data_IF_501365990886
#
_entry.id   IF_501365990886
#
_cell.length_a   1.000
_cell.length_b   1.000
_cell.length_c   1.000
_cell.angle_alpha   90.00
_cell.angle_beta   90.00
_cell.angle_gamma   90.00
#
_symmetry.space_group_name_H-M   'P 1'
#
loop_
_entity.id
_entity.type
_entity.pdbx_description
1 polymer ?
#
# COMPACT_ATOMS: atom_id res chain seq x y z
N UNK A 1 4.12 30.62 17.66
CA UNK A 1 5.02 30.00 16.94
C UNK A 1 4.28 29.26 15.46
N UNK A 2 4.83 30.19 14.76
CA UNK A 2 4.82 30.36 13.13
C UNK A 2 4.84 28.92 12.51
N UNK A 3 4.48 27.56 12.34
CA UNK A 3 4.65 26.59 11.54
C UNK A 3 4.71 27.25 10.27
N UNK A 4 6.31 27.22 9.68
CA UNK A 4 6.35 28.15 8.55
C UNK A 4 6.02 26.58 6.80
N UNK A 5 4.46 27.27 6.61
CA UNK A 5 3.73 26.52 5.70
C UNK A 5 4.61 26.33 4.27
N UNK A 6 5.54 25.61 4.30
CA UNK A 6 6.53 25.09 3.26
C UNK A 6 5.50 24.36 2.08
N UNK A 7 4.92 25.69 1.52
CA UNK A 7 4.09 25.32 0.12
C UNK A 7 4.71 24.06 -0.33
N UNK A 8 4.22 22.69 -0.62
CA UNK A 8 4.77 21.99 -1.72
C UNK A 8 3.90 22.15 -2.86
N UNK A 9 4.78 22.10 -3.93
CA UNK A 9 4.36 23.16 -4.93
C UNK A 9 4.63 21.44 -5.75
N UNK A 10 5.30 21.02 -6.31
CA UNK A 10 5.78 19.55 -6.82
C UNK A 10 5.84 18.39 -5.93
N UNK A 11 4.77 17.38 -6.54
CA UNK A 11 5.27 16.10 -5.88
C UNK A 11 5.64 14.76 -7.22
N UNK A 12 6.17 14.19 -6.94
CA UNK A 12 6.82 13.19 -7.54
C UNK A 12 6.11 11.95 -7.28
N UNK A 13 5.13 11.19 -7.77
CA UNK A 13 4.90 9.88 -7.33
C UNK A 13 5.53 8.90 -8.56
N UNK A 14 6.21 7.75 -7.51
CA UNK A 14 6.67 6.66 -8.39
C UNK A 14 6.48 5.51 -8.22
N UNK A 15 6.31 5.06 -9.11
CA UNK A 15 4.43 3.97 -9.48
C UNK A 15 3.17 4.30 -9.23
N UNK A 16 3.16 4.82 -10.27
CA UNK A 16 1.37 5.16 -10.85
C UNK A 16 0.58 4.08 -10.70
N UNK A 17 0.13 3.03 -10.06
CA UNK A 17 -0.87 2.46 -9.90
C UNK A 17 -1.74 2.81 -9.29
N UNK A 18 -3.08 1.80 -8.88
CA UNK A 18 -4.22 2.38 -8.57
C UNK A 18 -4.22 3.56 -7.44
N UNK A 19 -3.17 3.45 -6.22
CA UNK A 19 -3.54 4.30 -5.05
C UNK A 19 -2.14 5.46 -5.42
N UNK A 20 -1.70 5.68 -6.11
CA UNK A 20 -1.15 6.85 -6.72
C UNK A 20 -1.44 7.60 -7.47
N UNK A 21 -2.47 7.22 -8.09
CA UNK A 21 -3.80 7.62 -8.86
C UNK A 21 -4.88 8.65 -8.07
N UNK A 22 -5.74 7.34 -6.83
CA UNK A 22 -6.02 8.22 -5.86
C UNK A 22 -5.30 9.23 -5.17
N UNK A 23 -4.55 9.38 -4.84
CA UNK A 23 -3.41 10.21 -4.68
C UNK A 23 -3.17 11.62 -5.25
N UNK A 24 -3.27 11.43 -6.30
CA UNK A 24 -2.85 12.37 -7.61
C UNK A 24 -4.67 13.50 -7.82
N UNK A 25 -5.78 12.47 -7.64
CA UNK A 25 -7.27 12.80 -7.57
C UNK A 25 -7.70 14.01 -6.53
N UNK A 26 -6.77 13.28 -5.26
CA UNK A 26 -6.74 14.34 -4.28
C UNK A 26 -5.85 15.40 -4.04
N UNK A 27 -4.61 15.32 -5.08
CA UNK A 27 -4.13 16.50 -5.00
C UNK A 27 -4.49 17.46 -6.18
N UNK A 28 -4.87 17.42 -6.81
CA UNK A 28 -5.17 17.95 -8.38
C UNK A 28 -5.49 19.40 -7.74
N UNK A 29 -4.94 20.37 -8.89
CA UNK A 29 -4.88 21.48 -8.45
C UNK A 29 -4.64 22.46 -7.67
N UNK A 30 -4.29 21.48 -6.51
CA UNK A 30 -3.13 22.23 -5.27
C UNK A 30 -1.98 21.76 -5.73
N UNK A 31 -1.42 20.74 -6.29
CA UNK A 31 0.39 20.72 -6.51
C UNK A 31 0.65 20.75 -8.15
N UNK A 32 1.34 20.32 -8.67
CA UNK A 32 2.47 19.82 -9.71
C UNK A 32 2.18 18.65 -9.70
N UNK A 33 1.74 17.55 -10.21
CA UNK A 33 1.87 16.33 -10.37
C UNK A 33 3.21 15.97 -11.47
N UNK A 34 4.17 14.94 -10.54
CA UNK A 34 5.00 14.40 -11.78
C UNK A 34 5.13 12.66 -11.53
N UNK A 35 4.67 11.96 -12.56
CA UNK A 35 4.64 10.67 -12.46
C UNK A 35 6.03 9.88 -13.26
N UNK A 36 6.61 8.79 -12.64
CA UNK A 36 7.71 7.94 -12.94
C UNK A 36 6.65 6.46 -13.79
N UNK A 37 6.83 6.44 -14.80
CA UNK A 37 6.16 4.92 -15.78
C UNK A 37 7.19 4.49 -16.81
N UNK A 38 6.96 3.11 -17.05
CA UNK A 38 7.97 2.35 -17.60
C UNK A 38 7.25 2.64 -18.95
N UNK A 39 5.74 2.40 -18.94
CA UNK A 39 4.66 1.95 -19.98
C UNK A 39 4.46 3.05 -20.79
N UNK A 40 4.60 2.95 -21.92
CA UNK A 40 4.44 4.22 -22.75
C UNK A 40 2.53 4.37 -22.93
N UNK A 41 1.91 3.35 -22.69
CA UNK A 41 0.29 3.48 -22.58
C UNK A 41 -0.17 3.94 -21.48
N UNK A 42 0.92 4.09 -20.43
CA UNK A 42 0.38 4.97 -19.33
C UNK A 42 0.66 6.33 -18.92
N UNK A 43 1.44 6.94 -19.86
CA UNK A 43 1.57 8.31 -20.45
C UNK A 43 0.49 8.97 -20.95
N UNK A 44 -0.72 8.26 -21.45
CA UNK A 44 -1.74 9.55 -21.97
C UNK A 44 -2.61 9.17 -21.05
N UNK A 45 -2.74 8.28 -20.26
CA UNK A 45 -3.55 7.60 -18.79
C UNK A 45 -3.24 9.20 -17.42
N UNK A 46 -1.99 9.37 -17.87
CA UNK A 46 -1.25 10.10 -16.48
C UNK A 46 -1.64 11.45 -17.11
N UNK A 47 -1.78 11.93 -18.26
CA UNK A 47 -1.83 13.26 -18.81
C UNK A 47 -3.22 14.21 -18.54
N UNK A 48 -4.21 12.61 -18.81
CA UNK A 48 -5.40 12.86 -18.71
C UNK A 48 -6.01 13.76 -17.01
N UNK A 49 -4.81 12.76 -16.28
CA UNK A 49 -5.21 12.93 -14.99
C UNK A 49 -4.58 14.43 -14.31
N UNK A 50 -3.88 14.95 -15.24
CA UNK A 50 -3.16 16.41 -15.13
C UNK A 50 -1.49 16.21 -14.31
N UNK A 51 -1.22 15.03 -14.80
CA UNK A 51 0.09 14.04 -14.17
C UNK A 51 1.40 14.33 -15.40
N UNK A 52 1.93 15.17 -14.96
CA UNK A 52 3.48 15.38 -16.05
C UNK A 52 3.71 13.86 -16.33
N UNK A 53 4.20 13.10 -17.45
CA UNK A 53 4.77 11.72 -16.87
C UNK A 53 6.37 12.42 -17.73
N UNK A 54 6.75 10.90 -16.64
CA UNK A 54 8.58 10.85 -16.79
C UNK A 54 8.43 9.53 -16.90
N UNK A 55 8.87 9.54 -18.75
CA UNK A 55 9.80 8.02 -19.09
C UNK A 55 10.69 7.46 -18.37
N UNK A 56 10.62 6.04 -17.46
CA UNK A 56 11.45 5.54 -16.58
C UNK A 56 11.45 4.30 -15.79
N UNK A 57 12.31 3.49 -15.86
CA UNK A 57 12.46 2.22 -15.54
C UNK A 57 13.23 2.34 -14.26
N UNK A 58 12.45 1.81 -12.75
CA UNK A 58 12.97 1.60 -11.21
C UNK A 58 14.17 0.57 -11.60
N UNK A 59 14.01 -0.40 -12.71
CA UNK A 59 15.03 -1.34 -13.18
C UNK A 59 16.15 -0.85 -13.65
N UNK A 60 16.42 -0.15 -13.94
CA UNK A 60 17.41 0.57 -15.30
C UNK A 60 17.56 1.92 -14.88
N UNK A 61 19.02 1.86 -14.05
CA UNK A 61 19.18 3.59 -13.31
C UNK A 61 19.48 4.11 -14.52
N UNK A 62 20.08 4.26 -15.73
CA UNK A 62 20.12 5.02 -16.65
C UNK A 62 18.89 6.27 -17.07
N UNK A 63 17.79 5.09 -16.98
CA UNK A 63 16.65 5.92 -17.67
C UNK A 63 15.63 6.88 -16.19
N UNK A 64 16.43 6.96 -15.46
CA UNK A 64 16.13 7.95 -13.99
C UNK A 64 17.15 9.11 -14.21
N UNK A 65 17.75 9.39 -15.51
CA UNK A 65 18.55 10.92 -15.30
C UNK A 65 17.66 11.74 -15.45
N UNK A 66 16.20 11.63 -16.22
CA UNK A 66 15.35 12.88 -16.08
C UNK A 66 14.60 12.92 -15.07
N UNK A 67 14.75 12.67 -13.49
CA UNK A 67 14.27 12.72 -12.73
C UNK A 67 14.56 14.00 -11.85
N UNK A 68 15.35 15.06 -12.46
CA UNK A 68 15.73 15.98 -11.73
C UNK A 68 14.96 17.73 -12.43
N UNK A 69 13.73 17.45 -11.47
CA UNK A 69 12.47 17.97 -11.67
C UNK A 69 12.04 19.15 -10.69
N UNK A 70 12.72 19.25 -10.16
CA UNK A 70 12.70 19.66 -8.94
C UNK A 70 11.66 19.57 -7.50
N UNK A 71 11.38 18.25 -7.46
CA UNK A 71 10.30 18.02 -6.64
C UNK A 71 10.46 17.93 -5.37
N UNK A 72 9.71 18.67 -4.72
CA UNK A 72 9.11 19.13 -3.17
C UNK A 72 9.35 17.93 -2.69
N UNK A 73 8.53 17.11 -3.18
CA UNK A 73 8.22 15.77 -2.26
C UNK A 73 7.63 14.37 -3.12
N UNK A 74 8.20 13.76 -2.43
CA UNK A 74 8.49 12.21 -3.41
C UNK A 74 7.70 11.18 -2.54
N UNK A 75 6.76 10.80 -3.76
CA UNK A 75 5.68 9.37 -3.06
C UNK A 75 5.94 8.43 -3.64
N UNK A 76 6.50 7.45 -3.10
CA UNK A 76 6.73 5.91 -3.53
C UNK A 76 5.75 4.88 -3.17
N UNK A 77 5.29 4.72 -4.08
CA UNK A 77 4.58 3.88 -4.14
C UNK A 77 4.70 2.33 -5.02
N UNK A 78 5.32 2.20 -5.26
CA UNK A 78 5.71 1.19 -6.36
C UNK A 78 6.44 0.25 -5.90
N UNK A 79 6.12 -1.19 -5.78
CA UNK A 79 6.81 -2.57 -5.65
C UNK A 79 8.06 -2.92 -5.59
N UNK A 80 8.99 -3.37 -4.47
CA UNK A 80 10.07 -3.69 -5.22
C UNK A 80 10.22 -5.35 -5.80
N UNK A 81 11.16 -5.81 -6.18
CA UNK A 81 10.61 -7.24 -7.73
C UNK A 81 10.16 -7.89 -6.68
N UNK A 82 9.67 -9.01 -7.43
CA UNK A 82 9.22 -10.35 -7.17
C UNK A 82 10.24 -10.62 -6.31
N UNK A 83 11.74 -10.81 -7.19
CA UNK A 83 12.95 -11.72 -5.95
C UNK A 83 13.76 -11.24 -5.70
N UNK A 84 14.68 -11.62 -5.15
CA UNK A 84 15.62 -11.32 -4.25
C UNK A 84 15.31 -11.19 -2.59
N UNK A 85 16.20 -10.87 -1.80
CA UNK A 85 16.04 -10.24 -0.59
C UNK A 85 16.45 -8.94 -0.16
N UNK A 86 17.10 -7.86 -1.54
CA UNK A 86 17.04 -6.32 -1.47
C UNK A 86 16.20 -5.96 -2.12
N UNK A 87 16.01 -4.61 -2.14
CA UNK A 87 15.17 -3.35 -3.33
C UNK A 87 16.06 -2.15 -4.16
N UNK A 88 16.88 -2.95 -5.22
CA UNK A 88 17.26 -2.62 -6.07
C UNK A 88 16.83 -1.16 -6.96
N UNK A 89 15.03 -1.30 -7.01
CA UNK A 89 14.45 -0.58 -7.62
C UNK A 89 14.07 0.79 -6.34
N UNK A 90 14.24 0.83 -5.33
CA UNK A 90 14.68 2.22 -4.48
C UNK A 90 15.98 2.45 -4.51
N UNK A 91 16.98 1.33 -4.22
CA UNK A 91 18.06 2.14 -4.69
C UNK A 91 18.52 3.08 -5.59
N UNK A 92 17.94 2.21 -7.18
CA UNK A 92 18.12 3.35 -8.72
C UNK A 92 17.70 4.68 -7.96
N UNK A 93 16.35 4.55 -7.35
CA UNK A 93 15.53 5.78 -7.43
C UNK A 93 16.31 7.18 -6.38
N UNK A 94 16.86 6.14 -5.57
CA UNK A 94 17.48 7.34 -4.14
C UNK A 94 19.17 7.87 -4.92
N UNK A 95 19.48 6.90 -5.92
CA UNK A 95 20.70 7.35 -6.31
C UNK A 95 20.69 8.36 -7.90
N UNK A 96 19.40 8.42 -8.17
CA UNK A 96 18.98 9.45 -9.50
C UNK A 96 18.38 10.42 -8.20
N UNK A 97 18.14 10.55 -7.32
CA UNK A 97 17.40 11.88 -6.67
C UNK A 97 19.04 12.45 -5.80
N UNK A 98 19.76 11.82 -5.47
CA UNK A 98 20.77 12.06 -5.18
C UNK A 98 21.72 12.64 -6.05
N UNK A 99 21.56 12.33 -7.41
CA UNK A 99 22.29 13.12 -8.25
C UNK A 99 21.30 14.59 -9.21
N UNK A 100 20.31 14.35 -8.33
CA UNK A 100 19.71 15.69 -9.00
C UNK A 100 20.07 17.33 -8.36
N UNK A 101 19.65 17.86 -9.14
CA UNK A 101 20.26 19.37 -8.35
C UNK A 101 19.11 19.81 -7.23
N UNK A 102 18.31 19.45 -6.79
CA UNK A 102 17.48 19.56 -5.89
C UNK A 102 16.89 18.56 -5.16
N UNK A 103 17.46 18.11 -3.94
CA UNK A 103 17.01 17.16 -3.46
C UNK A 103 15.15 16.90 -2.76
N UNK A 104 15.03 16.56 -3.01
CA UNK A 104 13.23 16.56 -2.11
C UNK A 104 13.26 16.78 -0.52
N UNK A 105 12.34 17.51 0.06
CA UNK A 105 12.42 18.19 1.31
C UNK A 105 11.61 16.89 2.04
N UNK A 106 10.83 16.44 1.25
CA UNK A 106 9.63 15.15 2.22
C UNK A 106 9.73 14.24 1.20
N UNK A 107 9.75 12.65 2.04
CA UNK A 107 10.09 11.58 1.29
C UNK A 107 8.77 10.72 1.56
N UNK A 108 7.47 10.28 1.26
CA UNK A 108 6.81 9.05 1.50
C UNK A 108 6.81 7.43 1.14
N UNK A 109 6.84 6.76 2.07
CA UNK A 109 7.12 5.21 1.55
C UNK A 109 6.32 4.34 1.94
N UNK A 110 6.00 3.26 0.64
CA UNK A 110 4.91 2.41 1.19
C UNK A 110 5.65 1.17 1.68
N UNK A 111 5.54 0.87 2.55
CA UNK A 111 6.09 -0.14 3.01
C UNK A 111 4.88 -1.18 3.03
N UNK A 112 5.05 -2.06 4.21
CA UNK A 112 4.11 -3.50 4.58
C UNK A 112 4.00 -3.41 5.77
N UNK A 113 3.14 -3.75 6.30
CA UNK A 113 2.89 -4.75 7.83
C UNK A 113 3.53 -5.90 7.87
N UNK A 114 3.96 -6.67 6.97
CA UNK A 114 4.79 -7.99 6.76
C UNK A 114 5.73 -7.74 7.67
N UNK A 115 6.64 -6.38 7.72
CA UNK A 115 7.48 -6.33 8.35
C UNK A 115 7.82 -6.52 9.88
N UNK A 116 6.89 -6.74 10.26
CA UNK A 116 6.49 -7.27 11.51
C UNK A 116 6.73 -8.44 11.45
N UNK A 117 6.50 -9.70 10.72
CA UNK A 117 6.69 -10.84 10.81
C UNK A 117 5.19 -11.63 11.62
N UNK A 118 5.00 -12.12 12.06
CA UNK A 118 4.55 -12.95 12.78
C UNK A 118 4.50 -12.55 14.54
N UNK A 119 3.20 -12.27 14.79
CA UNK A 119 3.16 -11.59 16.09
C UNK A 119 1.95 -12.30 16.97
N UNK A 120 1.64 -13.90 16.74
CA UNK A 120 0.79 -14.89 17.30
C UNK A 120 -0.22 -13.91 17.54
N UNK A 121 -1.04 -13.01 16.57
CA UNK A 121 -2.14 -11.98 17.23
C UNK A 121 -1.81 -11.16 18.14
N UNK A 122 -1.24 -10.69 18.26
CA UNK A 122 -0.76 -9.53 19.34
C UNK A 122 -1.17 -8.24 18.67
N UNK A 123 -1.54 -7.38 19.78
CA UNK A 123 -1.53 -5.92 18.69
C UNK A 123 -0.28 -5.39 18.80
N UNK A 124 0.04 -4.55 17.35
CA UNK A 124 0.96 -4.15 17.45
C UNK A 124 1.24 -2.27 16.75
N UNK A 125 2.11 -2.19 17.35
CA UNK A 125 2.01 -0.75 17.78
C UNK A 125 3.36 -0.59 16.91
N UNK A 126 4.23 0.56 16.29
CA UNK A 126 5.08 1.26 15.04
C UNK A 126 6.28 1.34 16.04
N UNK A 127 5.89 1.18 17.51
CA UNK A 127 7.47 1.00 18.05
C UNK A 127 8.10 -0.89 18.22
N UNK A 128 7.11 -1.59 17.49
CA UNK A 128 7.48 -3.11 17.77
C UNK A 128 8.55 -3.06 17.02
N UNK A 129 9.81 -3.77 17.49
CA UNK A 129 10.95 -4.17 16.24
C UNK A 129 10.57 -5.15 15.21
N UNK A 130 11.44 -4.58 14.07
CA UNK A 130 10.40 -5.24 12.95
C UNK A 130 11.42 -6.91 12.88
N UNK A 131 10.82 -7.66 11.95
CA UNK A 131 10.97 -9.52 12.23
C UNK A 131 10.73 -9.63 10.81
N UNK A 132 11.11 -9.45 9.85
CA UNK A 132 10.58 -10.18 8.72
C UNK A 132 11.05 -11.42 8.27
N UNK A 133 9.87 -12.17 7.82
CA UNK A 133 10.18 -13.83 7.46
C UNK A 133 10.49 -13.91 6.62
N UNK A 134 8.92 -13.62 5.61
CA UNK A 134 8.71 -13.39 4.04
C UNK A 134 9.88 -12.95 3.02
N UNK A 135 10.19 -13.52 2.35
CA UNK A 135 11.23 -12.74 0.80
C UNK A 135 10.15 -11.19 0.84
N UNK A 136 9.13 -11.22 0.35
CA UNK A 136 8.45 -10.04 0.13
C UNK A 136 8.89 -8.91 1.62
N UNK A 137 8.39 -9.26 2.58
CA UNK A 137 8.84 -8.18 3.77
C UNK A 137 10.34 -7.89 4.22
N UNK A 138 10.90 -8.56 3.94
CA UNK A 138 12.59 -8.70 3.66
C UNK A 138 12.82 -7.50 2.56
N UNK A 139 12.31 -7.17 1.54
CA UNK A 139 12.96 -6.41 0.68
C UNK A 139 12.24 -4.95 0.99
N UNK A 140 10.99 -4.88 1.53
CA UNK A 140 10.65 -3.52 2.10
C UNK A 140 11.04 -3.08 3.22
N UNK A 141 11.77 -4.17 4.20
CA UNK A 141 12.42 -3.36 5.38
C UNK A 141 13.84 -3.35 5.26
N UNK A 142 14.81 -3.68 4.03
CA UNK A 142 15.65 -3.78 3.31
C UNK A 142 15.74 -1.91 2.68
N UNK A 143 14.29 -1.53 2.15
CA UNK A 143 14.10 -0.40 1.46
C UNK A 143 13.59 0.30 2.42
N UNK A 144 12.99 -0.01 3.62
CA UNK A 144 13.10 1.28 4.96
C UNK A 144 14.71 1.36 5.28
N UNK A 145 15.36 0.46 5.66
CA UNK A 145 16.68 0.95 6.29
C UNK A 145 17.56 1.64 5.70
N UNK A 146 17.73 1.76 4.21
CA UNK A 146 18.19 2.39 3.37
C UNK A 146 17.85 4.02 3.44
N UNK A 147 15.99 3.81 2.95
CA UNK A 147 15.46 5.26 2.99
C UNK A 147 15.94 6.12 4.06
N UNK A 148 15.82 5.35 5.56
CA UNK A 148 16.29 6.02 7.29
C UNK A 148 17.90 6.71 6.53
N UNK A 149 18.57 5.91 5.88
CA UNK A 149 20.10 6.27 5.73
C UNK A 149 19.79 7.52 5.06
N UNK A 150 19.42 7.50 4.14
CA UNK A 150 19.37 8.45 2.37
C UNK A 150 19.21 9.90 3.15
N UNK A 151 18.08 9.32 4.25
CA UNK A 151 17.08 10.63 4.30
C UNK A 151 17.92 11.36 5.36
N UNK A 152 18.53 10.71 6.42
CA UNK A 152 19.55 11.14 7.45
C UNK A 152 20.55 11.99 6.45
N UNK A 153 21.37 11.25 5.93
CA UNK A 153 22.34 12.34 5.11
C UNK A 153 21.64 13.63 4.63
N UNK A 154 20.80 12.98 3.98
CA UNK A 154 20.11 14.39 3.12
C UNK A 154 19.35 15.23 3.71
N UNK A 155 18.53 14.91 5.13
CA UNK A 155 17.92 15.63 5.50
C UNK A 155 16.51 16.08 5.07
N UNK A 156 16.06 14.84 4.38
CA UNK A 156 14.70 14.72 4.17
C UNK A 156 13.99 13.96 5.02
N UNK A 157 12.73 14.79 5.13
CA UNK A 157 11.68 13.97 6.01
C UNK A 157 10.89 12.97 5.12
N UNK A 158 11.48 11.81 5.72
CA UNK A 158 10.77 10.72 5.70
C UNK A 158 9.76 9.94 6.57
N UNK A 159 8.81 9.44 5.85
CA UNK A 159 7.43 8.81 6.95
C UNK A 159 7.58 7.56 5.86
N UNK A 160 7.14 6.47 6.51
CA UNK A 160 7.47 5.43 6.39
C UNK A 160 5.84 5.31 6.47
N UNK A 161 4.93 4.24 5.55
CA UNK A 161 3.71 3.87 5.31
C UNK A 161 3.57 2.44 5.77
N UNK A 162 3.55 1.57 6.95
CA UNK A 162 3.25 0.40 6.78
C UNK A 162 1.85 -0.23 6.98
N UNK A 163 1.46 0.06 5.25
CA UNK A 163 0.53 -0.92 4.96
C UNK A 163 -0.10 -2.08 4.81
N UNK A 164 -1.19 -3.02 5.44
CA UNK A 164 -1.97 -4.01 5.23
C UNK A 164 -2.52 -4.38 4.21
N UNK A 165 -3.27 -5.67 4.03
CA UNK A 165 -4.08 -5.67 2.58
C UNK A 165 -4.91 -4.34 2.42
N UNK A 166 -4.75 -3.93 0.94
CA UNK A 166 -5.73 -2.85 0.28
C UNK A 166 -6.83 -3.63 -0.25
N UNK A 167 -8.10 -3.35 0.52
CA UNK A 167 -9.43 -3.31 -0.45
C UNK A 167 -9.75 -2.27 -1.01
N UNK A 168 -10.60 -2.51 -2.07
CA UNK A 168 -11.59 -1.39 -2.29
C UNK A 168 -12.84 -2.22 -3.02
N UNK A 169 -13.95 -1.49 -3.99
CA UNK A 169 -14.86 -2.26 -4.70
C UNK A 169 -14.35 -3.41 -6.12
N UNK A 170 -13.12 -3.05 -6.33
CA UNK A 170 -12.33 -3.36 -7.61
C UNK A 170 -11.37 -4.28 -7.17
N UNK A 171 -10.63 -4.60 -5.83
CA UNK A 171 -10.00 -5.15 -5.17
C UNK A 171 -10.32 -6.29 -4.12
N UNK A 172 -11.68 -6.62 -3.92
CA UNK A 172 -11.93 -8.04 -3.69
C UNK A 172 -11.53 -8.88 -3.80
N UNK A 173 -11.62 -10.26 -3.17
CA UNK A 173 -10.96 -11.55 -3.41
C UNK A 173 -12.11 -12.33 -4.08
N UNK A 174 -12.55 -11.95 -5.01
CA UNK A 174 -14.07 -12.71 -5.96
C UNK A 174 -13.69 -13.91 -6.61
N UNK A 175 -12.60 -13.43 -7.20
CA UNK A 175 -11.64 -14.86 -7.86
C UNK A 175 -11.51 -15.89 -6.88
N UNK A 176 -10.26 -15.47 -5.72
CA UNK A 176 -9.92 -16.59 -5.07
C UNK A 176 -11.53 -17.55 -3.90
N UNK A 177 -12.70 -16.46 -3.71
CA UNK A 177 -13.58 -17.52 -3.94
C UNK A 177 -14.63 -18.42 -4.69
N UNK A 178 -14.35 -17.62 -6.19
CA UNK A 178 -14.76 -18.65 -7.31
C UNK A 178 -14.07 -19.82 -7.29
N UNK A 179 -12.89 -19.74 -7.23
CA UNK A 179 -11.77 -20.90 -7.15
C UNK A 179 -11.88 -21.66 -5.82
N UNK A 180 -12.88 -21.30 -5.07
CA UNK A 180 -12.80 -22.10 -3.80
C UNK A 180 -11.97 -22.66 -3.09
N UNK A 181 -10.91 -21.38 -3.05
CA UNK A 181 -9.79 -21.52 -2.52
C UNK A 181 -9.58 -21.66 -0.84
N UNK A 182 -9.31 -22.46 -0.07
CA UNK A 182 -9.85 -22.80 1.07
C UNK A 182 -9.66 -21.64 2.07
N UNK A 183 -9.90 -21.66 3.16
CA UNK A 183 -9.38 -21.36 4.20
C UNK A 183 -8.93 -21.81 6.13
N UNK A 184 -7.96 -21.44 6.29
CA UNK A 184 -7.77 -21.96 7.94
C UNK A 184 -9.56 -22.49 8.62
N UNK A 185 -9.04 -23.36 9.27
CA UNK A 185 -9.73 -23.61 10.35
C UNK A 185 -9.84 -22.53 11.42
N UNK A 186 -11.01 -22.76 12.14
CA UNK A 186 -10.72 -20.83 13.36
C UNK A 186 -9.84 -21.24 14.40
N UNK A 187 -9.02 -22.10 14.46
CA UNK A 187 -8.52 -22.18 15.62
C UNK A 187 -7.00 -22.37 14.82
N UNK A 188 -6.42 -22.32 13.26
CA UNK A 188 -5.31 -21.99 12.94
C UNK A 188 -5.60 -20.46 12.01
N UNK A 189 -6.55 -19.88 12.41
CA UNK A 189 -6.69 -18.47 11.42
C UNK A 189 -6.03 -17.59 11.91
N UNK A 190 -5.65 -16.92 11.20
CA UNK A 190 -5.36 -15.64 11.52
C UNK A 190 -5.69 -14.52 11.92
N UNK A 191 -5.19 -13.13 12.55
CA UNK A 191 -5.26 -12.30 12.13
C UNK A 191 -5.23 -11.47 10.88
N UNK A 192 -5.92 -10.75 9.87
CA UNK A 192 -5.65 -10.50 9.27
C UNK A 192 -5.81 -9.17 9.47
N UNK A 193 -5.00 -7.35 8.47
CA UNK A 193 -5.04 -6.12 8.98
C UNK A 193 -5.78 -5.33 7.23
N UNK A 194 -6.95 -4.75 7.14
CA UNK A 194 -6.99 -4.07 6.43
C UNK A 194 -7.15 -2.71 6.10
N UNK A 195 -6.64 -1.97 4.87
CA UNK A 195 -7.42 -0.16 4.85
C UNK A 195 -8.05 -0.17 3.14
N UNK A 196 -8.92 0.65 3.33
CA UNK A 196 -9.66 0.91 2.34
C UNK A 196 -8.30 1.66 1.56
N UNK A 197 -8.64 2.17 -0.11
CA UNK A 197 -7.69 2.39 -1.31
C UNK A 197 -7.85 3.78 -1.04
N UNK A 198 -8.85 4.25 -0.93
CA UNK A 198 -9.11 5.95 -0.71
C UNK A 198 -8.62 6.56 0.47
N UNK A 199 -9.19 5.37 2.20
CA UNK A 199 -8.20 6.05 3.31
C UNK A 199 -6.86 5.90 3.25
N UNK A 200 -6.13 4.73 2.63
CA UNK A 200 -4.67 4.94 2.42
C UNK A 200 -4.27 6.12 1.79
N UNK A 201 -4.80 6.64 0.16
CA UNK A 201 -4.55 7.75 -0.06
C UNK A 201 -4.50 8.86 0.67
N UNK A 202 -6.20 9.48 1.18
CA UNK A 202 -5.64 10.20 2.30
C UNK A 202 -4.78 10.63 3.26
N UNK A 203 -4.64 9.08 3.83
CA UNK A 203 -3.38 8.96 4.81
C UNK A 203 -1.89 9.41 4.36
N UNK A 204 -1.37 9.07 2.89
CA UNK A 204 -0.44 9.28 2.00
C UNK A 204 -0.70 10.70 1.95
N UNK A 205 -1.52 11.20 1.41
CA UNK A 205 -1.80 12.90 1.31
C UNK A 205 -1.99 13.52 2.76
N UNK A 206 -2.39 13.01 3.54
CA UNK A 206 -1.79 13.76 5.19
C UNK A 206 -0.48 13.64 5.55
N UNK A 207 0.29 12.65 5.35
CA UNK A 207 1.66 12.13 5.65
C UNK A 207 2.57 12.96 4.71
N UNK A 208 2.09 13.57 3.38
CA UNK A 208 3.07 14.94 3.13
C UNK A 208 3.34 16.12 3.49
N UNK A 209 2.13 16.15 4.65
CA UNK A 209 1.98 17.57 4.87
C UNK A 209 2.18 17.54 6.66
N UNK A 210 1.58 16.48 7.44
CA UNK A 210 1.84 16.36 8.69
C UNK A 210 2.30 15.99 9.37
N UNK A 211 2.89 14.74 8.49
CA UNK A 211 3.64 13.50 9.10
C UNK A 211 5.20 14.23 9.47
N UNK A 212 4.95 13.62 11.07
CA UNK A 212 6.79 14.16 11.73
C UNK A 212 8.01 13.54 10.93
N UNK A 213 9.04 14.17 10.71
CA UNK A 213 10.16 13.59 10.28
C UNK A 213 10.82 12.34 10.92
N UNK A 214 11.02 11.34 9.85
CA UNK A 214 11.71 10.32 10.24
C UNK A 214 10.86 9.28 11.00
N UNK A 215 9.30 9.35 10.87
CA UNK A 215 8.43 8.45 11.74
C UNK A 215 7.67 7.63 10.68
N UNK A 216 7.80 5.78 11.34
CA UNK A 216 6.87 4.95 10.82
C UNK A 216 5.01 5.04 11.26
N UNK A 217 4.12 4.84 10.42
CA UNK A 217 2.92 4.79 10.69
C UNK A 217 2.26 3.37 10.00
N UNK A 218 1.83 2.45 11.22
CA UNK A 218 0.23 1.76 10.71
C UNK A 218 -0.79 2.53 10.65
N UNK A 219 -0.99 2.09 9.07
CA UNK A 219 -2.13 2.64 8.35
C UNK A 219 -3.20 1.38 7.69
N UNK A 220 -4.07 1.30 9.07
CA UNK A 220 -4.80 0.05 8.54
C UNK A 220 -6.22 0.64 9.13
N UNK A 221 -6.94 0.27 9.29
CA UNK A 221 -8.71 0.52 9.41
C UNK A 221 -8.65 0.04 10.60
N UNK A 222 -10.05 -0.12 11.23
CA UNK A 222 -10.95 -0.58 12.69
C UNK A 222 -10.93 -1.93 12.56
N UNK A 223 -10.77 -2.85 11.81
CA UNK A 223 -10.89 -4.00 11.69
C UNK A 223 -10.08 -4.61 12.45
N UNK A 224 -10.50 -5.74 13.42
CA UNK A 224 -9.75 -6.92 13.94
C UNK A 224 -10.48 -8.24 13.75
N UNK A 225 -9.97 -8.20 12.18
CA UNK A 225 -10.78 -10.06 11.52
C UNK A 225 -9.58 -10.54 11.39
N UNK A 226 -9.92 -12.43 11.46
CA UNK A 226 -9.64 -13.22 10.72
C UNK A 226 -9.94 -13.54 9.46
N UNK A 227 -9.24 -13.83 8.52
CA UNK A 227 -8.62 -14.01 7.28
C UNK A 227 -9.96 -14.86 6.58
N UNK A 228 -10.26 -15.85 7.81
CA UNK A 228 -11.76 -16.72 6.93
C UNK A 228 -12.78 -16.01 6.97
N UNK A 229 -12.85 -15.16 8.51
CA UNK A 229 -14.37 -14.50 8.52
C UNK A 229 -14.31 -13.20 7.32
N UNK A 230 -12.88 -12.61 7.17
CA UNK A 230 -13.12 -11.69 5.95
C UNK A 230 -13.56 -12.45 4.17
N UNK A 231 -13.57 -13.39 4.46
CA UNK A 231 -13.66 -13.97 3.23
C UNK A 231 -15.37 -14.22 3.08
N UNK A 232 -15.44 -15.21 4.49
CA UNK A 232 -17.06 -15.31 4.31
C UNK A 232 -17.81 -14.01 4.21
N UNK A 233 -17.26 -12.91 4.71
CA UNK A 233 -18.02 -11.43 4.92
C UNK A 233 -17.73 -11.38 3.19
N UNK A 234 -17.08 -11.16 2.53
CA UNK A 234 -17.19 -11.00 1.05
C UNK A 234 -17.97 -12.06 -0.09
N UNK A 235 -17.54 -13.28 0.67
CA UNK A 235 -18.85 -14.73 0.04
C UNK A 235 -20.02 -14.41 0.12
N UNK A 236 -20.71 -13.68 1.29
CA UNK A 236 -22.11 -13.70 1.75
C UNK A 236 -22.44 -12.12 1.06
N UNK A 237 -21.86 -11.20 1.15
CA UNK A 237 -22.34 -10.10 0.50
C UNK A 237 -22.17 -10.19 -1.23
N UNK A 238 -21.27 -11.21 -2.08
CA UNK A 238 -21.45 -11.48 -3.27
C UNK A 238 -22.36 -12.52 -3.65
N UNK A 239 -22.98 -13.44 -3.26
CA UNK A 239 -23.90 -14.71 -2.89
C UNK A 239 -22.94 -15.62 -3.44
N UNK A 240 -21.63 -15.40 -3.07
CA UNK A 240 -20.83 -17.06 -3.85
C UNK A 240 -20.50 -18.03 -2.13
N UNK A 241 -20.22 -19.20 -2.49
CA UNK A 241 -20.33 -20.02 -1.63
C UNK A 241 -18.88 -19.54 -0.94
N UNK A 242 -18.98 -19.75 0.45
CA UNK A 242 -17.81 -19.40 1.65
C UNK A 242 -16.93 -20.82 1.23
N UNK A 243 -15.71 -19.90 2.04
CA UNK A 243 -14.42 -21.04 1.09
C UNK A 243 -14.31 -22.25 1.81
N UNK A 244 -14.46 -23.40 1.65
CA UNK A 244 -14.30 -24.81 2.61
C UNK A 244 -12.99 -24.18 3.52
N UNK A 245 -13.06 -24.79 4.56
CA UNK A 245 -12.08 -24.63 5.83
C UNK A 245 -11.18 -26.06 5.87
N UNK A 246 -10.31 -25.96 5.74
CA UNK A 246 -8.77 -26.78 6.16
C UNK A 246 -8.04 -26.43 7.13
N UNK A 247 -6.98 -27.82 7.50
CA UNK A 247 -5.81 -27.39 8.59
C UNK A 247 -5.03 -26.75 8.07
N UNK A 248 -3.88 -26.34 8.60
CA UNK A 248 -2.58 -25.72 8.11
C UNK A 248 -1.91 -26.72 6.69
N UNK A 249 -1.74 -28.57 7.96
CA UNK A 249 -1.57 -29.06 6.81
C UNK A 249 -1.88 -29.43 5.52
N UNK A 250 -3.09 -29.71 5.49
CA UNK A 250 -4.12 -29.29 4.12
C UNK A 250 -3.64 -28.35 3.18
N UNK A 251 -3.87 -27.20 4.17
CA UNK A 251 -3.21 -25.76 3.08
C UNK A 251 -2.18 -25.98 2.29
N UNK A 252 -0.84 -26.49 3.21
CA UNK A 252 0.33 -26.35 2.51
C UNK A 252 0.68 -27.63 1.23
N UNK A 253 -0.33 -28.35 1.20
CA UNK A 253 -0.98 -28.85 -0.22
C UNK A 253 -1.87 -28.34 -0.94
N UNK A 254 -3.09 -27.69 -0.63
CA UNK A 254 -3.60 -26.83 -1.44
C UNK A 254 -3.26 -25.41 -2.00
N UNK A 255 -2.53 -24.96 -1.39
CA UNK A 255 -2.73 -23.27 -1.63
C UNK A 255 -1.21 -23.13 -2.27
N UNK A 256 -0.85 -22.27 -3.34
CA UNK A 256 0.19 -21.50 -3.52
C UNK A 256 0.99 -20.86 -2.54
N UNK A 257 2.00 -21.42 -2.84
CA UNK A 257 3.21 -21.00 -1.86
C UNK A 257 3.03 -19.24 -1.20
N UNK A 258 2.49 -18.36 -2.56
CA UNK A 258 2.86 -16.90 -1.86
C UNK A 258 1.39 -17.01 -1.37
N UNK A 259 0.45 -17.34 -1.76
CA UNK A 259 -0.42 -16.95 -0.90
C UNK A 259 -0.96 -17.48 0.47
N UNK A 260 0.05 -18.61 0.72
CA UNK A 260 -0.20 -19.68 2.06
C UNK A 260 0.56 -18.92 3.19
N UNK A 261 1.97 -17.90 2.10
CA UNK A 261 2.87 -16.81 2.96
C UNK A 261 1.85 -15.46 3.87
N UNK A 262 0.64 -15.35 3.51
CA UNK A 262 -0.25 -14.20 4.05
C UNK A 262 -1.22 -14.90 4.83
N UNK A 263 -1.02 -16.11 5.24
CA UNK A 263 -1.65 -16.86 5.68
C UNK A 263 -1.17 -17.37 7.17
N UNK A 264 0.57 -17.15 7.06
CA UNK A 264 1.70 -17.75 8.31
C UNK A 264 1.81 -16.45 9.51
N UNK A 265 0.73 -15.43 8.94
CA UNK A 265 1.41 -14.42 10.15
C UNK A 265 0.37 -13.68 10.75
N UNK A 266 -0.03 -13.50 11.81
CA UNK A 266 -0.90 -12.93 12.43
C UNK A 266 -0.73 -11.70 13.74
N UNK A 267 -1.57 -10.88 13.31
CA UNK A 267 -0.90 -9.55 13.81
C UNK A 267 -2.31 -8.38 13.94
N UNK A 268 -2.71 -7.93 14.81
CA UNK A 268 -3.52 -6.53 15.08
C UNK A 268 -3.16 -5.22 15.10
N UNK A 269 -2.82 -5.04 13.83
CA UNK A 269 -1.98 -3.54 14.24
C UNK A 269 -3.38 -2.02 14.24
N UNK A 270 -2.11 -1.06 15.50
CA UNK A 270 -2.81 -0.51 15.72
C UNK A 270 -2.58 0.83 15.43
N UNK A 271 -3.55 1.71 15.12
CA UNK A 271 -3.54 2.91 13.84
C UNK A 271 -3.81 4.09 14.53
N UNK A 272 -3.76 4.40 16.10
CA UNK A 272 -3.94 5.39 17.07
C UNK A 272 -2.97 6.66 16.40
N UNK A 273 -1.08 6.13 16.01
CA UNK A 273 -0.63 7.23 15.72
C UNK A 273 -1.08 7.80 14.32
N UNK A 274 -1.58 7.05 13.38
CA UNK A 274 -2.01 7.38 11.90
C UNK A 274 -3.40 8.48 11.97
N UNK A 275 -3.91 8.39 13.17
CA UNK A 275 -5.42 9.14 14.10
C UNK A 275 -4.64 10.40 14.13
N UNK A 276 -3.76 9.90 15.55
CA UNK A 276 -3.42 11.38 15.89
C UNK A 276 -2.52 12.33 15.48
N UNK A 277 -1.34 11.93 14.49
CA UNK A 277 -0.20 12.76 14.14
C UNK A 277 -0.81 12.99 12.67
N UNK A 278 -1.62 12.50 11.80
CA UNK A 278 -1.62 12.04 10.71
C UNK A 278 -3.04 12.73 10.37
N UNK A 279 -4.22 13.04 11.64
CA UNK A 279 -5.43 13.42 11.56
C UNK A 279 -6.21 12.82 10.92
N UNK A 280 -6.26 11.33 10.48
CA UNK A 280 -7.28 10.66 9.44
C UNK A 280 -8.18 9.94 10.03
N UNK A 281 -9.75 10.57 9.97
CA UNK A 281 -10.82 9.90 10.14
C UNK A 281 -10.82 9.06 8.64
N UNK A 282 -10.94 7.75 9.43
CA UNK A 282 -11.35 7.03 8.45
C UNK A 282 -12.87 7.09 7.51
N UNK A 283 -12.72 6.69 6.36
CA UNK A 283 -14.52 6.82 5.37
C UNK A 283 -15.01 5.68 5.80
N UNK A 284 -14.13 4.67 5.92
CA UNK A 284 -14.25 3.29 5.55
C UNK A 284 -13.72 2.59 6.95
N UNK A 285 -14.14 2.62 7.75
CA UNK A 285 -13.71 2.61 9.47
C UNK A 285 -13.73 0.85 9.54
N UNK A 286 -14.55 -0.01 8.25
CA UNK A 286 -14.65 -1.48 8.52
C UNK A 286 -14.82 -1.64 7.12
N UNK A 287 -14.17 -2.97 6.66
CA UNK A 287 -14.54 -3.86 5.50
C UNK A 287 -16.13 -3.73 5.01
N UNK A 288 -16.73 -4.42 6.00
CA UNK A 288 -18.09 -4.34 5.66
C UNK A 288 -19.46 -2.74 5.24
N UNK A 289 -18.15 -1.71 5.49
CA UNK A 289 -18.97 -0.80 5.06
C UNK A 289 -18.78 -0.89 3.33
N UNK A 290 -17.68 -1.44 3.20
CA UNK A 290 -17.91 -1.09 1.12
C UNK A 290 -18.06 -2.22 0.93
N UNK A 291 -18.44 -3.27 1.56
CA UNK A 291 -19.35 -4.79 1.01
C UNK A 291 -20.93 -4.27 0.89
N UNK A 292 -21.42 -3.54 1.57
CA UNK A 292 -22.40 -3.48 1.70
C UNK A 292 -22.88 -2.54 0.50
N UNK A 293 -22.24 -1.92 0.10
CA UNK A 293 -22.38 -0.67 -0.70
C UNK A 293 -22.21 -1.44 -2.20
N UNK A 294 -20.71 -2.13 -2.29
CA UNK A 294 -20.55 -2.82 -3.65
C UNK A 294 -21.20 -3.90 -4.04
N UNK A 295 -21.82 -5.21 -2.81
CA UNK A 295 -22.24 -5.78 -3.76
C UNK A 295 -23.72 -5.79 -4.89
N UNK A 296 -24.54 -4.85 -4.11
CA UNK A 296 -26.01 -4.48 -4.63
C UNK A 296 -25.60 -4.13 -6.28
N UNK A 297 -24.11 -3.22 -6.60
CA UNK A 297 -23.82 -2.70 -8.06
C UNK A 297 -23.57 -3.82 -8.96
N UNK A 298 -22.47 -4.69 -7.88
CA UNK A 298 -22.30 -5.72 -8.88
C UNK A 298 -23.20 -6.55 -9.16
N UNK A 299 -24.46 -6.92 -8.33
CA UNK A 299 -25.51 -7.84 -8.58
C UNK A 299 -26.58 -7.11 -9.98
N UNK A 300 -26.33 -5.80 -9.97
CA UNK A 300 -27.12 -5.25 -11.06
C UNK A 300 -26.65 -4.95 -12.48
N UNK A 301 -24.90 -5.70 -12.33
CA UNK A 301 -24.41 -5.48 -13.75
C UNK A 301 -24.22 -6.68 -14.40
N UNK A 302 -24.72 -7.48 -13.36
CA UNK A 302 -24.55 -9.00 -13.85
C UNK A 302 -26.15 -9.18 -14.21
N UNK A 303 -26.39 -9.00 -13.85
CA UNK A 303 -28.47 -8.95 -14.29
C UNK A 303 -28.09 -8.16 -15.57
N UNK A 304 -27.68 -7.38 -15.89
CA UNK A 304 -28.02 -6.45 -17.24
C UNK A 304 -27.45 -7.17 -18.08
N UNK A 305 -26.21 -8.05 -18.57
CA UNK A 305 -25.48 -8.54 -19.61
C UNK A 305 -26.57 -9.83 -20.13
N UNK A 306 -26.65 -9.19 -21.48
CA UNK A 306 -27.45 -10.35 -22.30
C UNK A 306 -27.19 -11.42 -22.43
N UNK A 307 -28.26 -12.38 -22.05
CA UNK A 307 -27.99 -14.02 -22.49
C UNK A 307 -27.56 -14.23 -23.45
N UNK A 308 -26.40 -14.77 -23.45
CA UNK A 308 -25.92 -15.12 -25.53
C UNK A 308 -26.29 -16.81 -25.51
#
# INVERSE_FOLDING_TARGET
>A
MLICNVMVQRVLLVGCGDVALRVADLLRDRVRLAGVTRRRDDVRKLRQRGIVPIEGDLDDRRTLARLDLGAFAVVHCAPPPSEGKDDPRTRNLLAALSSARIIPRRFVYLSTSGVYGDCAGARVAETRPTRAHTPRARRRLAAERRLRHWAAQHRVALSILRVPGIYAPTRLPLERLRHGTPALVPDEDVFTNHIHADDLARAIVAALFLARPNRAYNIADDSEMKMGAWFDAVADAFRLPRPPRVSWDDAERLIAPMLLSFMSESRRLVNARMKRELRVTLRHPTPHDVLKEAAPRALRRQLSLPIA
#
